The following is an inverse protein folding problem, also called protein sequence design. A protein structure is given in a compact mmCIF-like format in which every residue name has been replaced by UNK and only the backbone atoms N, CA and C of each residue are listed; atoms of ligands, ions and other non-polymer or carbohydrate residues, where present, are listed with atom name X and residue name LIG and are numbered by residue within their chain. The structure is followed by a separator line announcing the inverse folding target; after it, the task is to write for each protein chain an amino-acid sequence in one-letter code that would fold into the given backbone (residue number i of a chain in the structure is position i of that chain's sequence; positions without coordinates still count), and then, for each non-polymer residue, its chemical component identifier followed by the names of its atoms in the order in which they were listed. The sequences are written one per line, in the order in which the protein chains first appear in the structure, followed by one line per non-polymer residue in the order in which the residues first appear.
data_IF_862527734031
#
_entry.id   IF_862527734031
#
_cell.length_a   1.000
_cell.length_b   1.000
_cell.length_c   1.000
_cell.angle_alpha   90.00
_cell.angle_beta   90.00
_cell.angle_gamma   90.00
#
_symmetry.space_group_name_H-M   'P 1'
#
loop_
_entity.id
_entity.type
_entity.pdbx_description
1 polymer ?
#
# COMPACT_ATOMS: atom_id res chain seq x y z
N UNK A 1 -1.34 22.83 -12.43
CA UNK A 1 -0.33 22.10 -12.10
C UNK A 1 -0.29 20.76 -13.29
N UNK A 2 -0.36 21.04 -14.60
CA UNK A 2 0.25 20.01 -15.52
C UNK A 2 0.88 18.67 -14.66
N UNK A 3 0.58 17.73 -15.14
CA UNK A 3 1.20 16.41 -14.59
C UNK A 3 2.46 16.08 -15.41
N UNK A 4 2.61 17.37 -15.98
CA UNK A 4 4.27 16.54 -16.36
C UNK A 4 6.37 17.28 -15.92
N UNK A 5 5.45 18.25 -14.67
CA UNK A 5 6.20 18.50 -13.90
C UNK A 5 6.51 17.23 -12.45
N UNK A 6 6.09 16.17 -12.16
CA UNK A 6 6.58 15.07 -11.55
C UNK A 6 7.97 14.52 -12.02
N UNK A 7 8.72 14.72 -11.13
CA UNK A 7 9.73 13.96 -11.43
C UNK A 7 9.83 12.32 -11.24
N UNK A 8 10.17 11.33 -12.44
CA UNK A 8 9.86 9.86 -12.55
C UNK A 8 10.68 9.19 -10.98
N UNK A 9 9.45 8.31 -10.58
CA UNK A 9 9.42 8.24 -9.16
C UNK A 9 10.94 6.84 -9.33
N UNK A 10 11.78 7.04 -8.71
CA UNK A 10 13.16 6.17 -8.53
C UNK A 10 12.38 4.76 -7.64
N UNK A 11 11.79 3.79 -8.61
CA UNK A 11 11.68 3.08 -8.27
C UNK A 11 13.11 2.04 -7.40
N UNK A 12 12.06 1.48 -5.87
CA UNK A 12 12.99 1.21 -5.22
C UNK A 12 13.81 -0.82 -5.92
N UNK A 13 14.57 -0.72 -5.61
CA UNK A 13 15.71 -1.90 -6.31
C UNK A 13 14.60 -2.83 -6.36
N UNK A 14 13.67 -2.99 -5.02
CA UNK A 14 13.15 -4.21 -4.40
C UNK A 14 11.95 -4.13 -6.15
N UNK A 15 11.18 -2.83 -6.18
CA UNK A 15 10.30 -2.76 -7.11
C UNK A 15 10.67 -3.27 -8.27
N UNK A 16 11.84 -3.03 -8.61
CA UNK A 16 12.77 -3.63 -9.78
C UNK A 16 12.37 -5.00 -9.91
N UNK A 17 13.28 -5.92 -9.06
CA UNK A 17 13.14 -6.93 -8.55
C UNK A 17 11.78 -7.63 -8.73
N UNK A 18 10.58 -7.15 -8.27
CA UNK A 18 9.19 -7.87 -7.85
C UNK A 18 8.67 -7.60 -9.49
N UNK A 19 9.26 -6.51 -10.38
CA UNK A 19 8.48 -6.26 -11.73
C UNK A 19 9.36 -6.98 -12.91
N UNK A 20 10.61 -7.06 -12.71
CA UNK A 20 11.49 -8.31 -13.52
C UNK A 20 10.82 -9.39 -13.22
N UNK A 21 10.22 -10.22 -11.85
CA UNK A 21 10.32 -11.22 -11.69
C UNK A 21 8.73 -11.74 -12.71
N UNK A 22 7.90 -10.95 -12.51
CA UNK A 22 6.37 -10.70 -12.92
C UNK A 22 6.43 -11.14 -14.31
N UNK A 23 7.10 -10.21 -14.84
CA UNK A 23 7.51 -9.94 -16.34
C UNK A 23 8.29 -11.77 -17.13
N UNK A 24 8.96 -11.83 -16.08
CA UNK A 24 9.57 -13.24 -16.69
C UNK A 24 8.44 -14.41 -16.61
N UNK A 25 7.78 -14.63 -15.32
CA UNK A 25 6.65 -15.31 -14.90
C UNK A 25 5.96 -15.40 -16.11
N UNK A 26 5.25 -13.63 -16.79
CA UNK A 26 4.51 -13.76 -17.68
C UNK A 26 5.12 -14.56 -19.02
N UNK A 27 6.12 -14.34 -19.17
CA UNK A 27 6.97 -14.54 -20.74
C UNK A 27 7.12 -16.32 -20.55
N UNK A 28 7.12 -17.66 -19.27
CA UNK A 28 7.33 -18.45 -19.18
C UNK A 28 5.85 -19.28 -19.18
N UNK A 29 5.08 -18.52 -19.15
CA UNK A 29 3.12 -18.63 -19.34
C UNK A 29 3.38 -18.79 -20.42
N UNK A 30 3.41 -17.13 -21.40
CA UNK A 30 3.29 -17.34 -22.68
C UNK A 30 3.84 -18.25 -23.57
N UNK A 31 4.85 -18.45 -23.60
CA UNK A 31 5.72 -19.79 -24.06
C UNK A 31 5.13 -20.97 -23.67
N UNK A 32 5.00 -21.61 -22.25
CA UNK A 32 3.94 -22.73 -22.32
C UNK A 32 2.59 -22.91 -23.27
N UNK A 33 2.12 -22.05 -23.09
CA UNK A 33 1.12 -21.66 -24.01
C UNK A 33 0.75 -21.95 -25.77
N UNK A 34 1.76 -21.12 -25.94
CA UNK A 34 2.27 -20.71 -27.43
C UNK A 34 2.35 -22.54 -27.95
N UNK A 35 3.32 -23.27 -26.95
CA UNK A 35 3.74 -24.99 -27.43
C UNK A 35 2.30 -25.37 -27.52
N UNK A 36 1.75 -25.53 -26.90
CA UNK A 36 0.86 -26.23 -26.23
C UNK A 36 -0.25 -26.18 -27.30
N UNK A 37 -0.93 -25.03 -28.02
CA UNK A 37 -1.33 -24.28 -29.01
C UNK A 37 -0.85 -25.03 -30.27
N UNK A 38 0.75 -25.52 -30.62
CA UNK A 38 1.47 -25.85 -31.52
C UNK A 38 1.04 -27.63 -31.29
N UNK A 39 0.08 -28.03 -30.46
CA UNK A 39 -0.64 -29.47 -30.21
C UNK A 39 1.15 -30.37 -29.52
N UNK A 40 2.04 -29.42 -28.50
CA UNK A 40 2.62 -30.39 -27.92
C UNK A 40 2.21 -31.11 -26.34
N UNK A 41 2.64 -32.08 -26.55
CA UNK A 41 2.06 -32.74 -25.20
C UNK A 41 2.39 -32.26 -24.03
N UNK A 42 2.23 -32.03 -22.90
CA UNK A 42 2.80 -31.61 -21.84
C UNK A 42 4.11 -32.20 -21.49
N UNK A 43 4.51 -33.09 -21.76
CA UNK A 43 5.71 -34.22 -21.39
C UNK A 43 7.05 -33.37 -22.49
N UNK A 44 6.37 -32.99 -23.69
CA UNK A 44 7.35 -32.51 -24.36
C UNK A 44 7.71 -30.83 -24.23
N UNK A 45 6.76 -30.55 -23.96
CA UNK A 45 6.68 -29.10 -23.15
C UNK A 45 7.84 -29.07 -22.03
N UNK A 46 7.51 -30.14 -20.93
CA UNK A 46 8.23 -30.21 -20.07
C UNK A 46 10.11 -30.49 -20.17
N UNK A 47 10.61 -31.22 -20.91
CA UNK A 47 11.06 -30.94 -21.49
C UNK A 47 11.93 -30.03 -22.08
N UNK A 48 11.08 -29.19 -23.03
CA UNK A 48 11.58 -27.69 -23.40
C UNK A 48 11.47 -27.11 -22.83
N UNK A 49 10.61 -26.86 -21.88
CA UNK A 49 10.89 -25.54 -20.68
C UNK A 49 11.48 -25.66 -19.62
N UNK A 50 11.74 -26.73 -19.40
CA UNK A 50 12.80 -27.48 -18.03
C UNK A 50 10.97 -27.08 -16.56
N UNK A 51 10.03 -26.94 -16.71
CA UNK A 51 8.72 -26.88 -16.07
C UNK A 51 8.19 -28.39 -15.71
N UNK A 52 7.85 -28.53 -14.44
CA UNK A 52 7.19 -29.75 -14.48
C UNK A 52 5.86 -29.39 -14.55
N UNK A 53 5.31 -30.87 -14.54
CA UNK A 53 3.84 -31.50 -15.67
C UNK A 53 3.16 -30.56 -15.18
N UNK A 54 3.12 -30.17 -13.41
CA UNK A 54 1.58 -29.92 -12.61
C UNK A 54 2.15 -27.96 -13.11
N UNK A 55 3.55 -27.52 -12.87
CA UNK A 55 3.47 -26.26 -13.15
C UNK A 55 2.56 -25.76 -14.71
N UNK A 56 3.13 -26.47 -15.58
CA UNK A 56 2.56 -26.28 -17.70
C UNK A 56 0.83 -26.86 -17.02
N UNK A 57 0.15 -27.55 -16.02
CA UNK A 57 -1.48 -27.77 -16.57
C UNK A 57 -1.19 -26.14 -15.60
N UNK A 58 -0.81 -26.13 -14.50
CA UNK A 58 -1.03 -24.79 -13.77
C UNK A 58 -1.36 -23.17 -15.22
N UNK A 59 -0.27 -23.21 -15.43
CA UNK A 59 0.05 -22.38 -16.46
C UNK A 59 -0.45 -22.45 -17.87
N UNK A 60 -1.46 -23.60 -18.22
CA UNK A 60 -2.90 -23.65 -19.21
C UNK A 60 -4.28 -23.17 -18.57
N UNK A 61 -3.99 -23.37 -17.05
CA UNK A 61 -5.86 -22.92 -16.75
C UNK A 61 -6.37 -21.33 -17.02
N UNK A 62 -6.98 -20.84 -18.07
CA UNK A 62 -7.26 -20.17 -18.21
C UNK A 62 -7.37 -18.75 -16.78
N UNK A 63 -7.76 -19.38 -15.61
CA UNK A 63 -7.94 -18.67 -14.44
C UNK A 63 -6.35 -18.39 -13.62
N UNK A 64 -5.43 -19.02 -14.45
CA UNK A 64 -4.10 -18.20 -13.99
C UNK A 64 -3.92 -17.04 -14.81
N UNK A 65 -3.29 -15.76 -13.20
CA UNK A 65 -2.70 -14.67 -13.89
C UNK A 65 -1.47 -15.01 -13.34
N UNK A 66 -0.69 -14.74 -14.00
CA UNK A 66 1.37 -14.29 -13.68
C UNK A 66 1.26 -13.49 -12.39
N UNK A 67 0.32 -12.53 -12.21
CA UNK A 67 0.83 -11.20 -11.56
C UNK A 67 0.61 -12.20 -10.19
N UNK A 68 1.44 -11.66 -9.01
CA UNK A 68 0.98 -11.84 -7.55
C UNK A 68 -0.11 -11.45 -7.15
N UNK A 69 -1.02 -12.27 -6.37
CA UNK A 69 -2.40 -11.52 -5.70
C UNK A 69 -2.18 -10.44 -4.47
N UNK A 70 -0.67 -11.18 -4.10
CA UNK A 70 -0.06 -11.13 -2.65
C UNK A 70 0.50 -9.91 -2.55
N UNK A 71 1.26 -9.46 -3.53
CA UNK A 71 2.44 -8.52 -3.86
C UNK A 71 1.02 -7.11 -3.50
N UNK A 72 0.03 -6.71 -4.02
CA UNK A 72 -0.52 -5.68 -3.33
C UNK A 72 -1.60 -5.08 -2.14
N UNK A 73 -1.25 -6.72 -1.41
CA UNK A 73 -1.60 -6.82 0.00
C UNK A 73 -1.24 -6.32 1.27
N UNK A 74 -1.35 -5.84 1.74
CA UNK A 74 -0.75 -4.81 2.92
C UNK A 74 -1.29 -5.70 4.47
N UNK A 75 -0.33 -6.89 4.89
CA UNK A 75 -0.69 -7.14 6.51
C UNK A 75 0.20 -6.37 7.36
N UNK A 76 -0.38 -5.70 7.90
CA UNK A 76 0.26 -5.07 8.91
C UNK A 76 1.57 -6.39 9.55
N UNK A 77 2.46 -6.40 9.64
CA UNK A 77 3.68 -7.27 10.40
C UNK A 77 3.43 -6.92 11.41
N UNK A 78 4.20 -7.42 12.76
CA UNK A 78 4.27 -7.62 14.15
C UNK A 78 4.31 -6.47 14.77
N UNK A 79 4.65 -5.47 13.85
CA UNK A 79 5.32 -4.26 14.66
C UNK A 79 3.80 -3.35 14.85
N UNK A 80 2.86 -3.68 13.82
CA UNK A 80 1.69 -2.30 13.01
C UNK A 80 0.93 -2.15 14.47
N UNK A 81 0.35 -3.30 15.67
CA UNK A 81 -0.08 -2.32 16.71
C UNK A 81 0.85 -1.79 17.75
N UNK A 82 1.93 -1.58 17.10
CA UNK A 82 3.21 -0.86 17.85
C UNK A 82 3.38 0.21 17.75
N UNK A 83 3.38 0.62 16.02
CA UNK A 83 4.02 1.77 15.39
C UNK A 83 3.90 3.12 16.34
N UNK A 84 2.41 3.52 16.63
CA UNK A 84 2.44 4.66 17.32
C UNK A 84 3.72 4.95 18.12
N UNK A 85 3.72 3.67 19.07
CA UNK A 85 4.75 3.79 20.62
C UNK A 85 6.16 4.22 20.20
N UNK A 86 6.22 3.42 18.99
CA UNK A 86 7.58 3.45 18.12
C UNK A 86 7.96 5.27 18.30
N UNK A 87 6.97 5.55 17.59
CA UNK A 87 7.34 7.10 17.50
C UNK A 87 6.92 8.04 18.30
N UNK A 88 6.31 7.88 19.31
CA UNK A 88 6.66 8.78 20.56
C UNK A 88 7.85 8.49 21.31
N UNK A 89 8.44 6.95 21.42
CA UNK A 89 9.59 6.77 22.46
C UNK A 89 10.66 7.59 21.65
N UNK A 90 10.42 7.56 20.11
CA UNK A 90 11.81 7.86 19.43
C UNK A 90 11.83 9.54 19.37
N UNK A 91 10.87 9.99 20.09
CA UNK A 91 10.94 11.73 20.16
C UNK A 91 11.47 11.98 21.36
N UNK A 92 10.91 11.02 22.40
CA UNK A 92 12.00 10.95 23.68
C UNK A 92 13.30 10.54 23.77
N UNK A 93 13.79 10.32 22.40
CA UNK A 93 15.25 9.83 22.20
C UNK A 93 15.70 9.25 22.94
N UNK A 94 14.36 7.63 22.77
CA UNK A 94 14.81 6.77 23.52
C UNK A 94 15.55 5.51 21.94
N UNK A 95 16.86 4.91 22.64
CA UNK A 95 17.29 3.92 21.64
C UNK A 95 17.10 2.78 21.32
N UNK A 96 17.29 1.94 20.01
CA UNK A 96 16.33 1.21 19.23
C UNK A 96 16.07 -0.05 20.18
N UNK A 97 17.46 -0.84 21.12
CA UNK A 97 16.96 -1.82 22.33
C UNK A 97 16.23 -1.41 23.41
N UNK A 98 16.52 -0.12 23.58
CA UNK A 98 15.51 0.22 25.11
C UNK A 98 13.55 0.08 24.23
N UNK A 99 13.96 0.56 22.90
CA UNK A 99 12.40 0.87 22.85
C UNK A 99 11.81 -1.08 22.31
N UNK A 100 12.32 -1.68 21.77
CA UNK A 100 12.46 -2.97 22.20
C UNK A 100 11.82 -4.19 23.01
N UNK A 101 13.20 -3.42 24.36
CA UNK A 101 12.76 -4.28 25.24
C UNK A 101 11.40 -3.63 26.18
N UNK A 102 11.05 -2.53 26.03
CA UNK A 102 9.91 -2.01 25.99
C UNK A 102 8.73 -2.71 25.76
N UNK A 103 8.47 -2.72 24.45
CA UNK A 103 7.33 -3.48 23.68
C UNK A 103 7.67 -4.94 24.13
N UNK A 104 8.98 -5.81 24.38
CA UNK A 104 8.50 -6.97 24.57
C UNK A 104 8.12 -7.34 26.00
N UNK A 105 8.39 -6.61 27.11
CA UNK A 105 7.15 -6.06 28.05
C UNK A 105 5.62 -5.84 27.74
N UNK A 106 5.39 -5.95 26.63
CA UNK A 106 4.08 -5.22 26.51
C UNK A 106 3.57 -6.52 25.07
N UNK A 107 4.13 -7.59 25.29
CA UNK A 107 4.27 -8.60 24.14
C UNK A 107 4.65 -8.47 22.82
N UNK A 108 5.36 -7.77 22.44
CA UNK A 108 5.91 -7.44 21.28
C UNK A 108 6.82 -8.74 20.74
N UNK A 109 7.09 -9.47 20.01
CA UNK A 109 7.35 -10.69 19.22
C UNK A 109 8.16 -10.90 18.10
N UNK A 110 8.10 -9.14 17.72
CA UNK A 110 8.99 -9.12 16.40
C UNK A 110 10.66 -8.39 16.96
N UNK A 111 11.52 -7.99 16.17
CA UNK A 111 12.69 -7.83 16.55
C UNK A 111 13.10 -6.53 16.15
N UNK A 112 14.64 -5.83 16.49
CA UNK A 112 14.77 -4.75 16.30
C UNK A 112 15.17 -4.03 15.29
N UNK A 113 15.52 -4.98 14.37
CA UNK A 113 15.77 -4.40 12.92
C UNK A 113 14.06 -4.14 12.58
N UNK A 114 13.09 -4.87 12.97
CA UNK A 114 11.73 -4.01 12.32
C UNK A 114 11.37 -3.35 12.76
N UNK A 115 11.93 -2.76 13.94
CA UNK A 115 11.57 -1.37 14.65
C UNK A 115 12.64 -0.36 13.74
N UNK A 116 13.78 -0.65 13.37
CA UNK A 116 14.73 -0.11 12.27
C UNK A 116 14.28 0.33 11.32
N UNK A 117 13.50 -0.82 10.85
CA UNK A 117 13.17 -0.59 8.78
C UNK A 117 12.08 0.16 8.91
N UNK A 118 11.16 0.22 10.23
CA UNK A 118 9.99 0.98 10.42
C UNK A 118 10.56 2.62 10.46
N UNK A 119 11.39 2.86 10.88
CA UNK A 119 12.18 4.11 11.65
C UNK A 119 12.78 4.62 10.05
N UNK A 120 13.54 3.83 9.41
CA UNK A 120 13.99 4.22 7.91
C UNK A 120 12.79 4.57 6.97
N UNK A 121 11.96 3.77 6.89
CA UNK A 121 10.45 4.24 6.18
C UNK A 121 9.95 5.25 6.35
N UNK A 122 9.71 5.82 7.45
CA UNK A 122 9.31 7.12 8.28
C UNK A 122 9.90 8.28 7.91
N UNK A 123 11.53 8.19 7.97
CA UNK A 123 12.34 8.93 7.65
C UNK A 123 12.52 9.25 5.65
N UNK A 124 12.15 8.34 5.35
CA UNK A 124 12.60 8.45 4.03
C UNK A 124 10.82 8.95 3.12
N UNK A 125 9.82 9.14 3.72
CA UNK A 125 8.52 9.12 3.66
C UNK A 125 8.42 10.69 4.08
N UNK A 126 9.06 10.98 5.08
CA UNK A 126 9.18 12.66 5.47
C UNK A 126 10.35 12.73 4.69
N UNK A 127 11.33 12.52 3.96
CA UNK A 127 12.52 13.23 2.90
C UNK A 127 11.85 13.07 1.79
N UNK A 128 11.20 12.19 1.13
CA UNK A 128 10.08 12.26 0.05
C UNK A 128 9.20 13.61 -0.18
N UNK A 129 8.27 13.74 1.18
CA UNK A 129 7.82 14.93 1.38
C UNK A 129 8.34 15.97 1.67
N UNK A 130 9.41 16.61 2.11
CA UNK A 130 10.50 17.76 2.27
C UNK A 130 11.09 18.33 1.53
N UNK A 131 11.57 17.42 -0.38
CA UNK A 131 12.08 17.36 -1.65
C UNK A 131 10.79 18.07 -2.16
N UNK A 132 9.54 17.33 -2.31
CA UNK A 132 8.34 17.38 -3.32
C UNK A 132 8.08 19.03 -2.50
N UNK A 133 8.04 19.35 -1.54
CA UNK A 133 7.05 20.21 -0.98
C UNK A 133 7.91 21.68 -0.32
N UNK A 134 9.22 21.99 -0.98
CA UNK A 134 10.38 22.46 -0.12
C UNK A 134 9.79 23.69 0.80
N UNK A 135 10.06 24.12 1.86
CA UNK A 135 9.39 25.10 2.66
C UNK A 135 8.56 25.36 3.04
N UNK A 136 7.17 24.06 2.57
CA UNK A 136 6.63 24.32 3.40
C UNK A 136 6.16 23.64 4.76
N UNK A 137 5.36 23.80 5.73
CA UNK A 137 5.05 23.48 7.03
C UNK A 137 4.09 22.19 6.23
N UNK A 138 4.13 20.90 6.17
CA UNK A 138 2.95 19.57 5.69
C UNK A 138 2.69 18.66 6.90
N UNK A 139 1.30 18.87 6.97
CA UNK A 139 0.63 17.59 7.16
C UNK A 139 0.55 16.37 6.56
N UNK A 140 0.45 15.22 6.87
CA UNK A 140 0.66 14.04 6.03
C UNK A 140 -1.01 13.50 6.77
N UNK A 141 -1.20 12.85 6.01
CA UNK A 141 -2.48 12.15 6.23
C UNK A 141 -2.74 10.66 5.69
N UNK A 142 -2.41 9.76 6.51
CA UNK A 142 -2.39 8.85 5.44
C UNK A 142 -4.46 8.08 4.46
N UNK A 143 -4.19 8.24 3.40
CA UNK A 143 -4.89 8.12 2.40
C UNK A 143 -6.77 6.99 3.02
N UNK A 144 -6.21 6.02 4.28
CA UNK A 144 -7.42 5.09 4.46
C UNK A 144 -8.10 6.50 5.56
N UNK A 145 -8.13 7.37 6.12
CA UNK A 145 -8.89 8.45 7.13
C UNK A 145 -9.13 9.31 6.24
N UNK A 146 -8.90 9.91 5.16
CA UNK A 146 -9.39 10.66 3.94
C UNK A 146 -10.46 9.41 3.39
N UNK A 147 -10.60 8.26 3.26
CA UNK A 147 -11.26 7.16 2.76
C UNK A 147 -12.94 7.18 4.04
N UNK A 148 -12.03 7.45 5.20
CA UNK A 148 -13.14 6.60 6.41
C UNK A 148 -14.06 7.99 6.86
N UNK A 149 -13.68 9.56 6.74
CA UNK A 149 -14.17 10.66 6.59
C UNK A 149 -15.13 11.08 5.62
N UNK A 150 -15.28 9.91 4.38
CA UNK A 150 -16.64 9.83 3.29
C UNK A 150 -17.48 9.11 3.93
N UNK A 151 -17.28 8.06 4.99
CA UNK A 151 -18.30 7.33 5.20
C UNK A 151 -18.47 7.61 6.75
N UNK A 152 -17.45 7.44 7.61
CA UNK A 152 -18.09 8.25 9.03
C UNK A 152 -18.05 10.01 9.40
N UNK A 153 -18.72 10.56 10.45
CA UNK A 153 -18.20 11.77 11.15
C UNK A 153 -17.46 11.88 11.62
N UNK A 154 -16.61 12.52 11.16
CA UNK A 154 -14.92 13.24 11.14
C UNK A 154 -15.15 13.13 13.20
N UNK A 155 -15.88 13.22 14.02
CA UNK A 155 -16.17 12.62 15.74
C UNK A 155 -15.12 10.91 15.62
N UNK A 156 -15.66 10.65 14.38
CA UNK A 156 -14.59 8.73 14.54
C UNK A 156 -13.58 8.37 13.96
N UNK A 157 -13.15 9.77 12.99
CA UNK A 157 -11.73 9.68 12.34
C UNK A 157 -10.52 10.53 13.15
N UNK A 158 -9.97 9.72 14.10
CA UNK A 158 -9.27 10.18 15.24
C UNK A 158 -8.12 11.08 14.55
N UNK A 159 -7.75 10.87 13.27
CA UNK A 159 -6.23 12.53 12.78
C UNK A 159 -6.69 13.21 12.09
N UNK A 160 -8.41 13.39 12.25
CA UNK A 160 -8.81 14.66 11.11
C UNK A 160 -9.83 15.27 11.86
N UNK A 161 -9.68 16.45 12.42
CA UNK A 161 -10.42 17.19 13.03
C UNK A 161 -11.34 18.48 11.81
N UNK A 162 -11.65 19.30 12.57
CA UNK A 162 -12.62 20.52 11.39
C UNK A 162 -11.52 21.30 11.12
N UNK A 163 -10.93 21.63 11.29
CA UNK A 163 -10.13 22.62 10.83
C UNK A 163 -9.11 22.18 9.90
N UNK A 164 -8.56 21.07 10.01
CA UNK A 164 -7.94 19.98 8.93
C UNK A 164 -8.42 19.63 7.65
N UNK A 165 -9.82 19.28 7.93
CA UNK A 165 -11.04 19.03 6.66
C UNK A 165 -11.14 20.12 6.01
N UNK A 166 -11.48 21.25 6.82
CA UNK A 166 -11.45 22.80 5.94
C UNK A 166 -10.18 22.96 4.89
N UNK A 167 -8.63 23.29 5.81
CA UNK A 167 -7.82 22.53 4.62
C UNK A 167 -7.68 22.26 3.64
N UNK A 168 -8.13 20.34 3.78
CA UNK A 168 -8.34 19.64 2.68
C UNK A 168 -9.15 19.36 1.83
N UNK A 169 -10.05 20.32 1.81
CA UNK A 169 -11.49 20.40 1.12
C UNK A 169 -11.08 22.19 -0.08
N UNK A 170 -9.86 22.53 0.92
CA UNK A 170 -9.66 23.62 0.09
C UNK A 170 -8.60 23.37 -1.08
N UNK A 171 -7.48 23.13 -0.45
CA UNK A 171 -5.99 22.38 -0.88
C UNK A 171 -7.09 21.39 -2.21
N UNK A 172 -8.02 20.07 -1.94
CA UNK A 172 -8.25 19.66 -2.56
C UNK A 172 -9.54 19.34 -3.61
N UNK A 173 -9.67 20.40 -4.19
CA UNK A 173 -11.38 20.28 -4.51
C UNK A 173 -12.23 19.10 -5.00
N UNK A 174 -11.46 18.02 -5.81
CA UNK A 174 -11.72 17.13 -6.27
C UNK A 174 -12.40 16.27 -4.91
N UNK A 175 -11.21 16.11 -4.07
CA UNK A 175 -12.24 15.58 -2.58
C UNK A 175 -12.93 16.30 -1.76
N UNK A 176 -13.39 17.26 -2.07
CA UNK A 176 -14.01 18.25 -1.28
C UNK A 176 -15.94 18.18 -2.24
N UNK A 177 -15.44 18.17 -3.23
CA UNK A 177 -16.81 17.46 -4.34
C UNK A 177 -17.46 16.15 -4.20
N UNK A 178 -16.48 15.25 -3.96
CA UNK A 178 -16.99 13.96 -3.29
C UNK A 178 -17.57 13.89 -1.91
N UNK A 179 -16.37 14.20 -1.22
CA UNK A 179 -17.07 14.37 0.65
C UNK A 179 -18.24 15.13 0.09
N UNK A 180 -19.04 16.33 -0.32
CA UNK A 180 -20.10 17.24 -0.58
C UNK A 180 -21.22 15.85 -0.97
N UNK A 181 -20.63 15.20 -2.13
CA UNK A 181 -21.76 14.20 -2.70
C UNK A 181 -22.56 13.03 -1.71
N UNK A 182 -21.15 12.47 -1.24
CA UNK A 182 -21.70 11.23 -0.36
C UNK A 182 -22.09 11.74 0.83
N UNK A 183 -22.19 13.21 1.70
CA UNK A 183 -23.02 13.13 2.57
C UNK A 183 -23.93 13.70 2.06
N UNK A 184 -24.48 14.70 1.29
CA UNK A 184 -26.18 14.81 0.86
C UNK A 184 -26.66 14.02 0.38
N UNK A 185 -25.92 13.03 -0.30
CA UNK A 185 -26.56 11.37 -0.31
C UNK A 185 -27.24 10.80 0.93
N UNK A 186 -26.31 10.48 1.86
CA UNK A 186 -26.37 10.04 3.17
C UNK A 186 -27.84 11.22 3.81
N UNK A 187 -27.53 12.04 3.78
CA UNK A 187 -28.28 12.95 4.69
C UNK A 187 -30.10 12.89 3.88
N UNK A 188 -30.14 12.41 2.26
CA UNK A 188 -31.34 12.42 1.58
C UNK A 188 -32.06 11.14 2.04
N UNK A 189 -31.18 9.98 2.35
CA UNK A 189 -31.54 8.75 3.07
C UNK A 189 -32.42 8.81 5.04
N UNK A 190 -31.83 9.99 5.80
CA UNK A 190 -31.62 9.93 6.62
C UNK A 190 -32.89 10.88 7.07
N UNK A 191 -33.65 11.65 5.26
CA UNK A 191 -34.34 12.01 5.93
C UNK A 191 -35.83 11.64 5.85
N UNK A 192 -36.59 11.06 6.96
CA UNK A 192 -37.76 10.25 6.96
C UNK A 192 -39.01 10.42 6.25
N UNK A 193 -38.95 11.29 5.39
CA UNK A 193 -40.04 11.44 4.10
C UNK A 193 -39.46 11.66 2.83
N UNK A 194 -39.44 10.30 2.28
CA UNK A 194 -39.51 9.78 0.43
C UNK A 194 -39.76 8.54 0.29
N UNK A 195 -41.10 8.61 1.35
CA UNK A 195 -41.76 7.13 0.65
C UNK A 195 -43.55 7.92 1.32
#
# INVERSE_FOLDING_TARGET
MTTEDIPPEKKIQSARKHEEATENKRKAVEEVRSLFEKGLPVSRISEITGHTPATIKRYLDQKFNPKDPCYDNFFPGKLGPYRQKVLELREKNWTYAKIHAYLQEQGYTGTVDAIRGFMAKQRRIHQDVKERYLGKTIDVIERKWLIQSLFYPISKVPVLDDERLILLKKEYSIYAFVYQLVWTFRDLFKMKKML
#
